data_IF_188013915925
#
_entry.id   IF_188013915925
#
_cell.length_a   1.000
_cell.length_b   1.000
_cell.length_c   1.000
_cell.angle_alpha   90.00
_cell.angle_beta   90.00
_cell.angle_gamma   90.00
#
_symmetry.space_group_name_H-M   'P 1'
#
loop_
_entity.id
_entity.type
_entity.pdbx_description
1 polymer ?
#
# COMPACT_ATOMS: atom_id res chain seq x y z
N UNK A 1 -9.29 -0.08 14.37
CA UNK A 1 -7.50 -0.08 14.32
C UNK A 1 -7.12 -1.65 13.08
N UNK A 2 -5.90 -0.40 12.64
CA UNK A 2 -5.51 -1.35 11.23
C UNK A 2 -4.14 -2.40 11.89
N UNK A 3 -4.24 -3.31 11.04
CA UNK A 3 -2.97 -4.29 11.01
C UNK A 3 -2.21 -3.84 9.42
N UNK A 4 -1.26 -3.38 9.98
CA UNK A 4 -0.21 -3.01 8.58
C UNK A 4 0.45 -4.20 7.69
N UNK A 5 0.78 -4.13 6.51
CA UNK A 5 0.98 -5.09 5.41
C UNK A 5 2.78 -5.27 6.37
N UNK A 6 3.09 -6.53 6.56
CA UNK A 6 4.11 -6.73 7.16
C UNK A 6 4.79 -8.49 6.04
N UNK A 7 6.03 -7.99 5.67
CA UNK A 7 6.33 -9.51 5.07
C UNK A 7 7.37 -10.46 5.72
N UNK A 8 6.73 -11.43 5.95
CA UNK A 8 6.99 -12.51 6.71
C UNK A 8 7.87 -13.87 6.24
N UNK A 9 8.23 -13.75 4.95
CA UNK A 9 8.52 -14.46 3.78
C UNK A 9 8.82 -16.09 4.34
N UNK A 10 7.38 -16.80 3.92
CA UNK A 10 6.82 -17.84 4.55
C UNK A 10 6.17 -18.51 3.35
N UNK A 11 6.07 -18.26 2.33
CA UNK A 11 5.26 -18.72 1.59
C UNK A 11 6.42 -19.61 0.46
N UNK A 12 6.32 -20.85 1.02
CA UNK A 12 6.90 -21.48 -0.07
C UNK A 12 6.01 -21.52 -1.76
N UNK A 13 7.46 -21.56 -2.30
CA UNK A 13 6.93 -21.97 -3.72
C UNK A 13 5.87 -20.52 -4.23
N UNK A 14 6.30 -19.21 -3.34
CA UNK A 14 5.66 -18.29 -3.62
C UNK A 14 3.84 -18.40 -3.21
N UNK A 15 3.51 -19.46 -3.08
CA UNK A 15 2.50 -19.93 -2.33
C UNK A 15 1.96 -19.87 -0.95
N UNK A 16 0.91 -19.17 -0.80
CA UNK A 16 0.29 -19.26 0.98
C UNK A 16 0.49 -20.25 1.37
N UNK A 17 0.68 -20.18 2.69
CA UNK A 17 0.90 -21.56 3.38
C UNK A 17 -0.52 -21.87 4.72
N UNK A 18 -0.79 -22.52 4.99
CA UNK A 18 -2.10 -22.72 5.72
C UNK A 18 -1.84 -22.07 7.07
N UNK A 19 -0.48 -22.36 7.50
CA UNK A 19 -0.71 -21.16 8.81
C UNK A 19 -1.06 -20.02 8.84
N UNK A 20 -0.79 -19.26 7.53
CA UNK A 20 -1.05 -18.31 7.62
C UNK A 20 -2.67 -17.53 8.08
N UNK A 21 -3.28 -18.31 7.89
CA UNK A 21 -5.05 -18.60 8.24
C UNK A 21 -4.84 -18.58 9.60
N UNK A 22 -4.36 -19.10 10.23
CA UNK A 22 -3.63 -18.70 12.40
C UNK A 22 -3.13 -17.43 11.86
N UNK A 23 -2.34 -17.19 11.71
CA UNK A 23 -1.21 -15.79 11.62
C UNK A 23 -2.45 -14.63 11.55
N UNK A 24 -3.04 -14.40 10.71
CA UNK A 24 -4.51 -13.26 10.24
C UNK A 24 -5.15 -13.63 11.21
N UNK A 25 -6.04 -14.72 11.32
CA UNK A 25 -7.01 -15.03 12.37
C UNK A 25 -7.13 -14.49 13.97
N UNK A 26 -6.11 -14.32 14.09
CA UNK A 26 -5.29 -14.25 15.38
C UNK A 26 -5.23 -12.82 15.72
N UNK A 27 -5.03 -11.51 14.76
CA UNK A 27 -5.11 -10.41 14.44
C UNK A 27 -6.42 -9.82 13.91
N UNK A 28 -7.34 -10.65 13.60
CA UNK A 28 -8.70 -10.19 13.11
C UNK A 28 -9.76 -10.16 14.43
N UNK A 29 -10.10 -8.66 14.36
CA UNK A 29 -11.27 -8.36 15.12
C UNK A 29 -12.17 -8.13 14.69
N UNK A 30 -13.58 -7.81 14.88
CA UNK A 30 -14.93 -7.56 14.07
C UNK A 30 -14.60 -5.58 14.03
N UNK A 31 -14.68 -5.71 12.40
CA UNK A 31 -14.42 -4.08 12.23
C UNK A 31 -13.01 -3.95 11.47
N UNK A 32 -12.13 -4.35 12.12
CA UNK A 32 -10.86 -4.41 12.14
C UNK A 32 -10.42 -4.33 10.55
N UNK A 33 -9.57 -3.26 10.05
CA UNK A 33 -8.95 -3.65 9.02
C UNK A 33 -7.42 -4.11 8.95
N UNK A 34 -7.43 -5.12 8.00
CA UNK A 34 -5.72 -6.18 8.23
C UNK A 34 -5.32 -6.02 6.76
N UNK A 35 -4.24 -5.12 6.41
CA UNK A 35 -3.59 -5.29 4.74
C UNK A 35 -2.91 -6.47 5.43
N UNK A 36 -2.62 -7.29 4.18
CA UNK A 36 -1.96 -8.59 4.37
C UNK A 36 -0.58 -8.12 4.27
N UNK A 37 0.91 -9.03 3.95
CA UNK A 37 2.06 -8.99 3.86
C UNK A 37 1.97 -8.72 2.30
N UNK A 38 2.90 -8.01 1.76
CA UNK A 38 2.85 -7.66 0.33
C UNK A 38 3.04 -9.16 -0.24
N UNK A 39 2.47 -9.38 -1.67
CA UNK A 39 1.95 -10.15 -2.63
C UNK A 39 2.27 -9.98 -3.83
N UNK A 40 2.89 -10.58 -4.59
CA UNK A 40 3.84 -10.34 -5.38
C UNK A 40 2.51 -10.41 -6.99
N UNK A 41 2.78 -10.03 -7.89
CA UNK A 41 1.25 -9.95 -8.88
C UNK A 41 2.49 -10.82 -10.41
N UNK A 42 3.18 -10.98 -10.05
CA UNK A 42 3.93 -11.82 -11.56
C UNK A 42 5.80 -12.71 -11.21
N UNK A 43 6.01 -13.57 -12.05
CA UNK A 43 7.17 -14.26 -11.45
C UNK A 43 8.04 -13.05 -11.34
N UNK A 44 8.03 -12.10 -12.46
CA UNK A 44 9.15 -10.77 -12.97
C UNK A 44 9.02 -9.63 -11.80
N UNK A 45 8.30 -9.65 -10.95
CA UNK A 45 7.83 -9.31 -9.48
C UNK A 45 8.51 -9.60 -8.35
N UNK A 46 8.90 -10.44 -8.25
CA UNK A 46 9.92 -11.35 -7.33
C UNK A 46 10.80 -10.65 -6.81
N UNK A 47 10.86 -9.74 -5.61
CA UNK A 47 12.13 -9.00 -5.34
C UNK A 47 12.92 -9.75 -3.68
N UNK A 48 11.53 -10.92 -3.05
CA UNK A 48 12.04 -11.88 -1.72
C UNK A 48 12.02 -13.01 -2.42
N UNK A 49 12.78 -14.21 -1.71
CA UNK A 49 12.49 -15.49 -1.69
C UNK A 49 11.27 -15.44 -0.51
N UNK A 50 10.69 -16.57 -0.82
CA UNK A 50 9.70 -16.81 0.40
C UNK A 50 8.68 -15.81 0.80
N UNK A 51 7.83 -14.90 -0.32
CA UNK A 51 6.46 -14.01 -0.32
C UNK A 51 5.79 -14.89 -0.87
N UNK A 52 4.22 -14.35 -0.56
CA UNK A 52 3.38 -14.85 -1.37
C UNK A 52 3.13 -14.52 -2.72
N UNK A 53 2.29 -14.89 -3.62
CA UNK A 53 1.91 -14.44 -4.65
C UNK A 53 0.34 -14.49 -4.92
N UNK A 54 -0.21 -13.90 -6.35
CA UNK A 54 -1.84 -14.06 -6.45
C UNK A 54 -2.08 -14.31 -8.06
N UNK A 55 -0.98 -14.76 -9.07
CA UNK A 55 -0.99 -14.73 -10.34
C UNK A 55 -1.10 -16.27 -10.97
N UNK A 56 -1.47 -17.03 -10.09
CA UNK A 56 -1.49 -18.44 -10.27
C UNK A 56 -3.09 -18.96 -10.07
N UNK A 57 -3.58 -19.77 -10.46
CA UNK A 57 -5.06 -20.51 -9.25
C UNK A 57 -4.44 -21.06 -8.61
N UNK A 58 -3.22 -21.97 -8.33
CA UNK A 58 -3.01 -22.51 -6.98
C UNK A 58 -2.56 -21.48 -5.52
N UNK A 59 -2.38 -20.30 -6.40
CA UNK A 59 -1.85 -19.62 -5.11
C UNK A 59 -3.37 -18.69 -4.86
N UNK A 60 -4.28 -18.43 -5.99
CA UNK A 60 -6.04 -18.33 -5.79
C UNK A 60 -6.44 -18.76 -4.69
N UNK A 61 -6.51 -20.59 -4.71
CA UNK A 61 -6.99 -21.05 -3.96
C UNK A 61 -6.70 -21.53 -2.78
N UNK A 62 -4.87 -20.99 -2.48
CA UNK A 62 -4.50 -21.31 -1.31
C UNK A 62 -4.82 -19.80 -0.50
N UNK A 63 -5.16 -18.47 -1.17
CA UNK A 63 -5.45 -17.49 -0.24
C UNK A 63 -6.69 -17.44 0.45
N UNK A 64 -7.77 -18.27 -0.31
CA UNK A 64 -9.33 -18.69 -0.19
C UNK A 64 -9.27 -18.75 2.01
N UNK A 65 -8.87 -20.12 2.17
CA UNK A 65 -9.18 -20.34 3.29
C UNK A 65 -8.35 -19.23 4.85
N UNK A 66 -7.50 -18.06 3.74
CA UNK A 66 -6.95 -17.78 5.04
C UNK A 66 -7.60 -16.21 4.81
N UNK A 67 -8.31 -15.94 3.72
CA UNK A 67 -9.16 -14.83 4.07
C UNK A 67 -10.35 -15.57 4.77
N UNK A 68 -11.11 -16.48 4.52
CA UNK A 68 -12.07 -16.61 5.01
C UNK A 68 -11.83 -16.91 6.53
N UNK A 69 -10.50 -16.80 7.32
CA UNK A 69 -10.47 -17.28 8.72
C UNK A 69 -10.26 -15.55 9.27
N UNK A 70 -9.80 -14.78 8.29
CA UNK A 70 -10.38 -13.55 8.82
C UNK A 70 -11.51 -13.03 8.95
N UNK A 71 -12.78 -13.30 7.89
CA UNK A 71 -13.69 -12.93 7.68
C UNK A 71 -14.62 -13.91 8.60
N UNK A 72 -14.58 -14.92 9.58
CA UNK A 72 -15.12 -15.83 10.40
C UNK A 72 -14.57 -14.95 12.02
N UNK A 73 -13.98 -14.43 11.94
CA UNK A 73 -13.36 -13.38 12.70
C UNK A 73 -14.27 -11.73 12.79
N UNK A 74 -15.40 -11.46 12.00
CA UNK A 74 -15.61 -10.25 11.49
C UNK A 74 -14.59 -9.13 10.84
N UNK A 75 -13.70 -9.60 10.69
CA UNK A 75 -12.40 -8.80 10.12
C UNK A 75 -12.32 -8.26 8.90
N UNK A 76 -12.64 -7.25 8.42
CA UNK A 76 -12.38 -7.12 6.57
C UNK A 76 -10.46 -7.09 6.50
N UNK A 77 -10.64 -7.80 4.94
CA UNK A 77 -8.70 -7.88 4.86
C UNK A 77 -8.57 -7.58 3.16
N UNK A 78 -7.78 -6.66 3.31
CA UNK A 78 -7.18 -6.23 2.06
C UNK A 78 -5.99 -6.62 1.50
N UNK A 79 -5.76 -7.37 0.68
CA UNK A 79 -4.59 -8.13 -0.39
C UNK A 79 -3.48 -6.91 -0.55
N UNK A 80 -2.09 -6.26 -0.14
CA UNK A 80 -1.22 -5.57 -0.66
C UNK A 80 -0.75 -5.95 -1.91
N UNK A 81 -0.66 -5.48 -2.70
CA UNK A 81 0.02 -5.94 -4.06
C UNK A 81 1.12 -5.19 -4.48
N UNK A 82 2.24 -6.43 -4.47
CA UNK A 82 3.43 -5.96 -4.65
C UNK A 82 3.92 -5.89 -6.26
N UNK A 83 4.56 -4.54 -6.33
CA UNK A 83 5.02 -4.55 -7.95
C UNK A 83 4.06 -4.39 -9.03
N UNK A 84 2.92 -3.44 -9.04
CA UNK A 84 1.40 -2.89 -10.04
C UNK A 84 2.17 -2.31 -11.59
N UNK A 85 2.88 -2.73 -12.19
CA UNK A 85 2.91 -2.23 -13.90
C UNK A 85 1.97 -2.64 -14.38
N UNK A 86 1.67 -2.57 -15.34
CA UNK A 86 0.39 -2.56 -16.28
C UNK A 86 -0.73 -4.57 -16.38
N UNK A 87 0.28 -5.17 -15.24
CA UNK A 87 -0.51 -6.26 -14.80
C UNK A 87 -1.67 -6.13 -13.73
N UNK A 88 -1.68 -4.82 -12.86
CA UNK A 88 -1.93 -4.59 -11.73
C UNK A 88 -3.41 -5.00 -11.59
N UNK A 89 -4.70 -4.59 -12.89
CA UNK A 89 -5.99 -4.89 -13.04
C UNK A 89 -6.17 -6.59 -13.06
N UNK A 90 -4.93 -7.62 -13.29
CA UNK A 90 -5.58 -8.93 -13.52
C UNK A 90 -5.05 -9.07 -12.28
N UNK A 91 -4.29 -8.90 -11.18
CA UNK A 91 -4.29 -9.21 -9.72
C UNK A 91 -4.86 -8.34 -8.68
N UNK A 92 -5.47 -7.26 -9.21
CA UNK A 92 -6.47 -6.63 -8.39
C UNK A 92 -7.66 -7.73 -8.76
N UNK A 93 -8.52 -8.08 -9.61
CA UNK A 93 -9.44 -9.43 -10.11
C UNK A 93 -9.00 -10.48 -9.07
N UNK A 94 -7.96 -11.32 -9.46
CA UNK A 94 -7.62 -12.07 -8.09
C UNK A 94 -7.49 -12.35 -7.17
N UNK A 95 -7.41 -10.97 -6.68
CA UNK A 95 -7.52 -10.67 -4.64
C UNK A 95 -8.90 -11.08 -4.53
N UNK A 96 -9.73 -9.86 -5.54
CA UNK A 96 -10.88 -10.40 -5.26
C UNK A 96 -11.44 -11.73 -5.28
N UNK A 97 -11.23 -12.57 -6.50
CA UNK A 97 -11.46 -13.84 -6.46
C UNK A 97 -11.18 -14.61 -5.45
N UNK A 98 -10.20 -14.60 -4.76
CA UNK A 98 -9.44 -15.21 -3.47
C UNK A 98 -10.45 -14.99 -2.28
N UNK A 99 -11.65 -13.76 -2.39
CA UNK A 99 -11.74 -13.39 -1.50
C UNK A 99 -11.73 -12.28 -0.58
N UNK A 100 -10.63 -11.40 -1.03
CA UNK A 100 -10.17 -10.24 -0.26
C UNK A 100 -11.40 -8.85 -0.54
N UNK A 101 -11.61 -7.92 0.55
CA UNK A 101 -12.38 -7.19 0.58
C UNK A 101 -12.27 -5.96 -0.71
N UNK A 102 -10.83 -6.05 -0.78
CA UNK A 102 -10.32 -4.47 -1.70
C UNK A 102 -8.73 -4.95 -1.87
N UNK A 103 -7.99 -4.16 -2.01
CA UNK A 103 -6.91 -3.86 -2.75
C UNK A 103 -6.09 -2.89 -1.93
N UNK A 104 -4.68 -2.93 -1.52
CA UNK A 104 -3.78 -1.93 -1.26
C UNK A 104 -3.06 -2.05 -2.29
N UNK A 105 -2.40 -0.86 -3.02
CA UNK A 105 -1.37 -0.77 -4.18
C UNK A 105 -0.40 0.00 -3.15
N UNK A 106 1.07 -0.56 -3.52
CA UNK A 106 2.28 -0.71 -2.72
C UNK A 106 3.19 0.30 -3.27
N UNK A 107 3.50 1.54 -3.21
CA UNK A 107 4.02 2.79 -3.76
C UNK A 107 5.10 3.48 -2.58
N UNK A 108 5.42 2.41 -1.93
CA UNK A 108 6.33 2.77 -0.91
C UNK A 108 7.58 1.84 -0.63
N UNK A 109 8.81 2.43 0.18
CA UNK A 109 9.84 1.63 0.63
C UNK A 109 10.79 1.07 -0.62
N UNK A 110 10.46 1.70 -1.79
CA UNK A 110 11.28 2.06 -2.93
C UNK A 110 11.49 1.23 -3.37
N UNK A 111 9.97 0.50 -3.86
CA UNK A 111 9.60 -0.68 -5.03
C UNK A 111 9.23 0.47 -6.08
N UNK A 112 8.46 -0.40 -7.42
CA UNK A 112 8.90 -0.13 -8.71
C UNK A 112 8.06 1.67 -8.82
N UNK A 113 6.93 1.56 -8.32
CA UNK A 113 5.90 2.78 -8.22
C UNK A 113 6.26 4.30 -7.89
N UNK A 114 7.55 3.70 -6.50
CA UNK A 114 7.67 5.00 -6.08
C UNK A 114 9.30 5.40 -6.66
N UNK A 115 10.05 3.93 -7.65
CA UNK A 115 10.98 4.60 -8.01
C UNK A 115 10.75 5.46 -9.29
N UNK A 116 9.57 5.48 -10.17
CA UNK A 116 9.02 6.05 -10.82
C UNK A 116 8.47 7.43 -9.96
N UNK A 117 7.90 7.71 -9.40
CA UNK A 117 7.55 8.79 -8.53
C UNK A 117 8.80 10.15 -8.19
N UNK A 118 10.10 9.48 -8.07
CA UNK A 118 10.81 9.93 -7.06
C UNK A 118 12.10 10.49 -7.82
N UNK A 119 12.47 11.81 -8.20
CA UNK A 119 13.71 12.16 -9.12
C UNK A 119 14.99 11.49 -9.02
N UNK A 120 15.19 11.15 -7.62
CA UNK A 120 16.34 10.66 -7.91
C UNK A 120 16.35 8.88 -8.16
N UNK A 121 15.89 8.42 -8.76
CA UNK A 121 15.58 7.36 -9.15
C UNK A 121 15.14 7.15 -10.62
N UNK A 122 14.25 8.35 -10.80
CA UNK A 122 13.86 8.56 -12.59
C UNK A 122 13.93 9.35 -12.91
N UNK A 123 15.72 8.58 -14.23
CA UNK A 123 16.28 9.81 -15.06
C UNK A 123 15.37 10.13 -16.14
N UNK A 124 14.36 9.48 -16.74
CA UNK A 124 13.34 9.36 -17.84
C UNK A 124 13.22 10.90 -17.87
N UNK A 125 13.18 10.80 -19.60
CA UNK A 125 12.86 12.29 -20.50
C UNK A 125 11.55 11.95 -21.42
N UNK A 126 10.86 10.50 -21.19
CA UNK A 126 9.81 10.51 -22.05
C UNK A 126 8.36 10.86 -21.20
N UNK A 127 6.73 10.48 -21.67
CA UNK A 127 6.21 10.66 -20.64
C UNK A 127 5.60 9.97 -19.14
N UNK A 128 6.80 9.74 -18.83
CA UNK A 128 7.17 9.33 -17.46
C UNK A 128 8.36 9.62 -16.79
N UNK A 129 8.76 10.76 -17.23
CA UNK A 129 10.17 11.69 -16.49
C UNK A 129 10.02 12.79 -16.64
N UNK A 130 10.81 13.70 -15.74
CA UNK A 130 10.92 14.90 -16.42
C UNK A 130 10.38 15.72 -15.27
N UNK A 131 8.78 15.81 -15.00
CA UNK A 131 7.94 16.82 -14.36
C UNK A 131 7.62 15.92 -13.25
N UNK A 132 6.88 16.63 -12.54
CA UNK A 132 6.50 15.79 -11.46
C UNK A 132 4.80 15.10 -11.57
N UNK A 133 4.14 16.19 -12.93
CA UNK A 133 2.67 15.37 -13.42
C UNK A 133 3.19 13.64 -14.04
N UNK A 134 4.16 13.45 -14.72
CA UNK A 134 4.43 12.61 -15.54
C UNK A 134 5.15 11.81 -14.21
N UNK A 135 5.95 11.94 -13.64
CA UNK A 135 6.59 11.35 -12.44
C UNK A 135 5.19 10.37 -12.06
N UNK A 136 4.31 10.88 -11.69
CA UNK A 136 2.74 10.41 -11.27
C UNK A 136 2.08 9.68 -12.36
N UNK A 137 2.48 9.70 -13.36
CA UNK A 137 1.78 9.18 -14.03
C UNK A 137 1.69 7.94 -14.34
N UNK A 138 2.66 7.20 -14.09
CA UNK A 138 2.36 5.63 -14.05
C UNK A 138 1.49 5.14 -12.51
N UNK A 139 1.75 5.57 -11.72
CA UNK A 139 0.73 5.61 -10.35
C UNK A 139 -0.77 5.59 -11.07
N UNK A 140 -0.76 7.02 -11.47
CA UNK A 140 -2.01 7.29 -11.55
C UNK A 140 -2.91 6.52 -12.47
N UNK A 141 -2.45 6.03 -13.89
CA UNK A 141 -2.86 5.08 -14.45
C UNK A 141 -2.86 3.86 -14.24
N UNK A 142 -2.18 3.24 -13.10
CA UNK A 142 -2.17 1.38 -12.15
C UNK A 142 -3.20 2.02 -11.27
N UNK A 143 -3.66 3.64 -10.62
CA UNK A 143 -5.03 3.69 -10.02
C UNK A 143 -6.22 3.11 -10.96
N UNK A 144 -6.38 3.98 -11.79
CA UNK A 144 -7.16 4.02 -13.27
C UNK A 144 -7.34 2.37 -13.19
N UNK A 145 -6.37 1.70 -13.36
CA UNK A 145 -6.29 0.18 -14.28
C UNK A 145 -7.39 -0.46 -12.93
N UNK A 146 -6.61 -0.53 -11.80
CA UNK A 146 -7.04 -0.92 -10.96
C UNK A 146 -9.05 -0.60 -10.19
N UNK A 147 -8.91 0.80 -10.47
CA UNK A 147 -10.61 0.91 -10.24
C UNK A 147 -11.57 0.13 -11.10
N UNK A 148 -10.75 0.66 -12.09
CA UNK A 148 -11.87 -0.24 -13.48
C UNK A 148 -11.82 -1.61 -13.42
N UNK A 149 -11.18 -2.44 -13.06
CA UNK A 149 -10.62 -3.71 -12.59
C UNK A 149 -11.61 -4.25 -11.75
N UNK A 150 -12.24 -3.21 -10.06
CA UNK A 150 -12.42 -4.15 -9.12
C UNK A 150 -13.65 -2.69 -8.67
N UNK A 151 -13.93 -1.74 -8.93
CA UNK A 151 -14.49 -0.45 -8.63
C UNK A 151 -13.73 0.08 -7.87
N UNK A 152 -13.86 1.56 -7.62
CA UNK A 152 -13.40 2.73 -6.63
C UNK A 152 -14.20 2.39 -5.20
N UNK A 153 -14.59 1.82 -4.17
CA UNK A 153 -14.86 1.15 -3.34
C UNK A 153 -13.61 0.00 -2.61
N UNK A 154 -12.58 -0.14 -3.21
CA UNK A 154 -12.24 -1.41 -2.89
C UNK A 154 -10.94 -1.07 -3.18
N UNK A 155 -9.57 0.07 -3.40
CA UNK A 155 -8.47 0.47 -3.81
C UNK A 155 -8.05 1.33 -3.17
N UNK A 156 -7.20 0.87 -2.37
CA UNK A 156 -6.38 1.88 -1.90
C UNK A 156 -4.84 1.96 -2.01
N UNK A 157 -4.50 3.19 -1.59
CA UNK A 157 -3.07 3.92 -1.99
C UNK A 157 -1.88 4.10 -0.75
N UNK A 158 -0.64 3.28 -0.68
CA UNK A 158 0.49 2.83 0.18
C UNK A 158 1.35 3.87 -0.29
N UNK A 159 2.33 4.98 0.00
CA UNK A 159 3.12 5.92 0.05
C UNK A 159 3.88 6.07 1.10
N UNK A 160 5.12 6.30 1.22
CA UNK A 160 6.30 6.72 2.24
C UNK A 160 7.11 7.93 1.86
N UNK A 161 6.65 9.20 1.75
CA UNK A 161 7.61 10.14 1.38
C UNK A 161 8.38 10.25 2.10
N UNK A 162 8.71 9.94 3.43
CA UNK A 162 9.56 10.37 4.52
C UNK A 162 10.89 9.38 4.73
N UNK A 163 11.01 8.25 3.64
CA UNK A 163 11.98 7.11 3.83
C UNK A 163 12.90 6.47 2.17
N UNK A 164 13.87 7.08 2.65
CA UNK A 164 15.05 6.71 1.50
C UNK A 164 15.58 5.26 1.51
N UNK A 165 14.72 4.58 1.44
CA UNK A 165 14.67 2.97 1.37
C UNK A 165 15.05 2.62 -0.13
N UNK A 166 16.20 1.51 -0.40
CA UNK A 166 16.62 1.25 -1.27
C UNK A 166 17.44 2.52 -2.31
N UNK A 167 18.10 3.65 -1.52
CA UNK A 167 18.40 4.78 -2.39
C UNK A 167 17.62 5.34 -3.52
N UNK A 168 16.34 5.10 -3.31
CA UNK A 168 15.31 5.85 -3.82
C UNK A 168 15.06 7.24 -3.40
N UNK A 169 15.70 8.13 -3.74
CA UNK A 169 15.67 9.39 -2.92
C UNK A 169 14.98 10.48 -3.90
N UNK A 170 14.24 11.63 -2.99
CA UNK A 170 13.95 12.56 -4.04
C UNK A 170 14.12 14.14 -2.98
N UNK A 171 14.00 15.14 -4.15
CA UNK A 171 14.66 16.41 -3.62
C UNK A 171 13.28 16.92 -2.95
N UNK A 172 12.12 16.46 -3.44
CA UNK A 172 11.13 17.63 -2.67
C UNK A 172 9.61 16.29 -2.32
N UNK A 173 10.38 15.87 -1.23
CA UNK A 173 9.40 14.60 -0.76
C UNK A 173 7.89 15.35 0.00
N UNK A 174 7.87 16.25 0.26
CA UNK A 174 6.50 17.15 0.88
C UNK A 174 5.36 17.34 -0.35
N UNK A 175 5.92 18.04 -1.17
CA UNK A 175 5.45 18.95 -2.39
C UNK A 175 5.14 17.39 -3.38
N UNK A 176 5.85 16.53 -3.55
CA UNK A 176 5.25 15.33 -4.29
C UNK A 176 4.31 14.59 -3.53
N UNK A 177 4.51 14.38 -2.08
CA UNK A 177 3.15 13.88 -1.44
C UNK A 177 1.69 14.59 -1.79
N UNK A 178 2.25 16.15 -1.20
CA UNK A 178 0.70 16.81 -1.37
C UNK A 178 0.38 16.42 -3.40
N UNK A 179 1.49 16.71 -3.88
CA UNK A 179 0.54 16.63 -5.35
C UNK A 179 0.13 14.97 -5.46
N UNK A 180 0.78 13.75 -4.92
CA UNK A 180 -0.19 12.90 -5.16
C UNK A 180 -1.43 12.55 -4.27
N UNK A 181 -1.55 13.27 -3.07
CA UNK A 181 -2.94 13.07 -2.46
C UNK A 181 -3.65 14.08 -3.16
N UNK A 182 -3.80 15.39 -4.06
CA UNK A 182 -4.55 15.82 -4.88
C UNK A 182 -4.59 15.26 -5.89
N UNK A 183 -3.75 14.86 -6.35
CA UNK A 183 -4.02 13.56 -7.90
C UNK A 183 -5.32 12.53 -7.69
N UNK A 184 -4.55 12.10 -6.38
CA UNK A 184 -5.82 10.23 -6.18
C UNK A 184 -7.21 10.99 -5.50
N UNK A 185 -7.48 12.18 -5.68
CA UNK A 185 -8.55 12.36 -5.47
C UNK A 185 -9.76 12.34 -6.84
N UNK A 186 -9.25 13.04 -7.38
CA UNK A 186 -10.21 12.25 -9.09
C UNK A 186 -10.33 11.33 -9.38
N UNK A 187 -9.44 10.44 -8.69
CA UNK A 187 -9.73 8.76 -9.24
C UNK A 187 -10.35 8.08 -7.90
N UNK A 188 -10.59 8.68 -7.07
CA UNK A 188 -11.72 8.21 -6.07
C UNK A 188 -11.24 7.06 -5.26
N UNK A 189 -10.02 6.98 -4.38
CA UNK A 189 -9.49 6.06 -3.97
C UNK A 189 -10.02 5.94 -2.62
N UNK A 190 -10.24 4.98 -2.40
CA UNK A 190 -10.94 4.33 -0.92
C UNK A 190 -10.12 5.07 0.27
N UNK A 191 -8.92 4.58 0.27
CA UNK A 191 -8.04 5.49 1.41
C UNK A 191 -6.53 6.02 0.65
N UNK A 192 -5.93 6.63 1.56
CA UNK A 192 -4.52 7.14 1.17
C UNK A 192 -3.74 6.61 2.83
N UNK A 193 -3.12 5.41 2.66
CA UNK A 193 -2.03 5.07 3.70
C UNK A 193 -0.66 5.48 3.17
N UNK A 194 -0.26 6.69 4.76
CA UNK A 194 0.96 7.54 4.01
C UNK A 194 1.95 7.38 5.96
N UNK A 195 2.99 6.32 5.13
CA UNK A 195 4.10 6.05 6.66
C UNK A 195 5.08 7.12 6.24
N UNK A 196 4.82 7.33 8.04
CA UNK A 196 5.72 8.19 8.42
C UNK A 196 7.07 7.78 8.60
N UNK A 197 8.07 8.36 8.75
CA UNK A 197 9.80 7.80 9.54
C UNK A 197 9.63 6.53 10.28
N UNK A 198 10.35 5.52 10.17
CA UNK A 198 10.15 4.38 10.73
C UNK A 198 11.65 4.41 11.65
N UNK A 199 12.50 4.28 11.00
CA UNK A 199 13.81 4.11 11.57
C UNK A 199 14.92 5.08 10.79
N UNK A 200 15.92 5.57 12.11
CA UNK A 200 17.27 5.96 11.68
C UNK A 200 17.76 4.74 10.93
N UNK A 201 19.01 5.31 10.08
CA UNK A 201 19.18 6.38 9.37
C UNK A 201 18.25 7.04 8.19
N UNK A 202 17.10 6.33 7.92
CA UNK A 202 16.36 6.23 6.69
C UNK A 202 15.55 6.72 6.30
N UNK A 203 15.93 8.54 5.78
CA UNK A 203 14.92 9.51 5.49
C UNK A 203 14.96 10.80 6.75
N UNK A 204 14.40 11.71 5.92
CA UNK A 204 14.32 12.85 7.02
C UNK A 204 12.71 12.27 7.50
N UNK A 205 13.01 13.09 9.19
CA UNK A 205 12.01 13.00 10.09
C UNK A 205 10.72 14.09 9.45
N UNK A 206 9.46 13.63 8.98
CA UNK A 206 8.00 14.62 8.70
C UNK A 206 8.39 15.56 9.91
N UNK A 207 8.50 16.85 9.26
CA UNK A 207 7.55 17.96 10.12
C UNK A 207 6.22 17.82 10.40
N UNK A 208 5.85 17.74 11.71
CA UNK A 208 4.49 17.71 11.55
C UNK A 208 3.70 18.74 10.78
N UNK A 209 3.84 20.11 9.65
CA UNK A 209 3.24 20.31 9.45
C UNK A 209 3.28 19.99 8.19
N UNK A 210 3.91 18.98 7.53
CA UNK A 210 3.69 18.25 5.86
C UNK A 210 3.13 17.18 6.05
N UNK A 211 2.44 16.32 7.13
CA UNK A 211 2.00 15.59 7.34
C UNK A 211 0.03 16.27 7.52
N UNK A 212 0.31 17.15 8.26
CA UNK A 212 -1.02 17.94 7.87
C UNK A 212 -1.17 18.62 6.88
N UNK A 213 -0.53 18.74 5.85
CA UNK A 213 -0.83 19.29 4.22
C UNK A 213 -1.17 18.44 3.53
N UNK A 214 -0.23 16.73 3.73
CA UNK A 214 -0.67 15.57 2.98
C UNK A 214 -2.75 15.21 3.21
N UNK A 215 -2.66 15.46 4.37
CA UNK A 215 -4.34 15.01 5.16
C UNK A 215 -5.19 16.27 4.61
N UNK A 216 -4.55 17.21 4.51
CA UNK A 216 -5.54 18.53 4.07
C UNK A 216 -5.74 18.64 2.75
N UNK A 217 -5.01 17.62 1.69
CA UNK A 217 -4.95 17.40 0.49
C UNK A 217 -5.68 16.49 -0.58
N UNK A 218 -6.16 15.44 0.41
CA UNK A 218 -6.94 14.27 0.35
C UNK A 218 -8.18 14.19 0.84
N UNK A 219 -9.48 14.10 0.70
CA UNK A 219 -10.52 14.07 0.65
C UNK A 219 -11.48 12.78 1.39
N UNK A 220 -10.40 11.71 1.20
CA UNK A 220 -10.93 10.74 1.75
C UNK A 220 -10.34 10.39 3.41
N UNK A 221 -10.61 9.27 3.64
CA UNK A 221 -9.93 8.49 5.13
C UNK A 221 -8.67 8.65 4.96
N UNK A 222 -7.51 8.81 5.64
CA UNK A 222 -6.41 8.61 5.61
C UNK A 222 -5.51 8.10 6.95
N UNK A 223 -5.03 7.20 6.17
CA UNK A 223 -4.08 6.30 7.46
C UNK A 223 -2.88 6.47 7.56
N UNK A 224 -2.15 7.29 8.94
CA UNK A 224 -1.01 6.76 8.95
C UNK A 224 -0.25 5.75 9.61
N UNK A 225 0.87 5.99 9.40
CA UNK A 225 1.65 4.85 9.77
C UNK A 225 3.38 4.84 10.21
N UNK A 226 3.62 4.24 11.35
CA UNK A 226 4.92 4.37 11.91
C UNK A 226 5.13 5.46 13.25
N UNK A 227 5.64 4.01 13.82
CA UNK A 227 6.72 5.04 15.35
C UNK A 227 5.84 4.89 16.46
N UNK A 228 4.14 4.83 16.03
CA UNK A 228 3.27 5.35 16.85
C UNK A 228 3.14 4.54 18.29
N UNK A 229 3.19 4.95 19.60
CA UNK A 229 2.57 4.73 20.58
C UNK A 229 0.96 4.81 20.96
N UNK A 230 0.30 4.29 22.01
CA UNK A 230 -1.08 4.47 22.42
C UNK A 230 -1.16 5.93 22.18
N UNK A 231 -0.20 6.62 23.07
CA UNK A 231 -0.37 8.13 23.22
C UNK A 231 -0.81 9.23 22.11
N UNK A 232 0.59 9.00 21.26
CA UNK A 232 0.73 9.62 20.27
C UNK A 232 -0.26 9.21 18.93
N UNK A 233 -0.75 7.93 19.00
CA UNK A 233 -2.03 7.46 18.09
C UNK A 233 -3.18 8.44 18.43
N UNK A 234 -3.22 7.95 19.81
CA UNK A 234 -4.86 8.79 20.31
C UNK A 234 -4.82 10.51 19.89
N UNK A 235 -3.56 11.03 20.36
CA UNK A 235 -3.51 12.34 19.76
C UNK A 235 -3.56 12.45 18.11
N UNK A 236 -2.90 11.69 17.40
CA UNK A 236 -2.95 12.08 16.19
C UNK A 236 -4.63 11.88 15.48
N UNK A 237 -5.55 10.88 15.67
CA UNK A 237 -6.98 11.18 15.97
C UNK A 237 -7.35 12.03 16.64
N UNK A 238 -6.93 12.27 17.87
CA UNK A 238 -7.90 13.77 18.10
C UNK A 238 -7.96 15.00 17.51
N UNK A 239 -6.56 15.13 17.24
CA UNK A 239 -6.49 16.30 15.92
C UNK A 239 -6.70 16.33 14.73
N UNK A 240 -7.28 14.87 14.14
CA UNK A 240 -7.86 15.10 13.14
C UNK A 240 -6.63 14.61 12.30
N UNK A 241 -4.92 14.58 12.60
CA UNK A 241 -4.13 14.08 11.89
C UNK A 241 -4.02 12.73 11.26
N UNK A 242 -5.11 11.98 11.07
CA UNK A 242 -5.11 10.79 11.08
C UNK A 242 -6.61 10.43 11.45
N UNK A 243 -6.98 9.65 10.39
CA UNK A 243 -8.43 8.66 10.78
C UNK A 243 -8.61 7.42 11.06
N UNK A 244 -7.68 6.47 10.63
CA UNK A 244 -7.61 5.21 11.39
C UNK A 244 -5.98 5.01 11.27
N UNK A 245 -5.32 4.88 12.52
CA UNK A 245 -3.12 4.52 12.55
C UNK A 245 -3.58 2.78 12.32
N UNK A 246 -1.98 3.31 11.48
CA UNK A 246 -1.32 1.14 11.70
C UNK A 246 -0.44 1.13 13.02
#
# INVERSE_FOLDING_TARGET
VVHGPLTRCRSYGYVPQKYASVYYSQRACEGGLIISKATVVSETAIGYHLVPGIWSREKIDAWKPIVQGVHDKGGIFFCQLRHCGRFSHTSARNAIEAGFDGVELHEANGYLIEQFLRDGANDRTGEYGGTVENHCRFLLDTVGAVRRAIGSDRGGVRISPFTDILEVTNSNSGDLAVHIAKALNHHKVLYLHVIERRLEPYGEAPTEDVMLLIRKAFNGPFIAGGGFTRATRNDAIASGRADPIV
#
